data_IF_799240963105
#
_entry.id   IF_799240963105
#
_cell.length_a   1.000
_cell.length_b   1.000
_cell.length_c   1.000
_cell.angle_alpha   90.00
_cell.angle_beta   90.00
_cell.angle_gamma   90.00
#
_symmetry.space_group_name_H-M   'P 1'
#
loop_
_entity.id
_entity.type
_entity.pdbx_description
1 polymer ?
#
# COMPACT_ATOMS: atom_id res chain seq x y z
N UNK A 1 13.77 -39.07 24.94
CA UNK A 1 12.75 -37.67 25.29
C UNK A 1 12.71 -36.85 23.85
N UNK A 2 11.29 -36.92 23.81
CA UNK A 2 10.85 -36.45 22.62
C UNK A 2 10.98 -34.58 22.69
N UNK A 3 11.54 -33.83 22.01
CA UNK A 3 12.03 -32.66 21.84
C UNK A 3 10.56 -31.64 21.44
N UNK A 4 9.90 -31.23 22.34
CA UNK A 4 8.58 -30.50 22.21
C UNK A 4 8.96 -29.28 20.62
N UNK A 5 7.56 -29.65 20.05
CA UNK A 5 7.44 -28.68 19.08
C UNK A 5 7.58 -27.55 19.55
N UNK A 6 9.37 -26.89 18.90
CA UNK A 6 9.09 -24.85 19.05
C UNK A 6 8.25 -24.69 18.43
N UNK A 7 7.33 -23.47 19.21
CA UNK A 7 6.58 -22.80 19.31
C UNK A 7 7.26 -21.47 17.30
N UNK A 8 5.96 -22.01 16.73
CA UNK A 8 6.45 -21.50 15.33
C UNK A 8 6.51 -19.63 15.25
N UNK A 9 8.13 -18.82 15.55
CA UNK A 9 8.13 -17.68 15.58
C UNK A 9 7.42 -16.68 14.38
N UNK A 10 6.24 -16.14 15.40
CA UNK A 10 5.46 -15.36 13.98
C UNK A 10 6.58 -14.22 14.27
N UNK A 11 7.04 -14.34 12.99
CA UNK A 11 7.95 -13.01 12.46
C UNK A 11 7.77 -12.15 11.31
N UNK A 12 6.39 -12.62 10.91
CA UNK A 12 5.51 -11.97 10.01
C UNK A 12 5.06 -10.90 10.28
N UNK A 13 4.86 -9.83 10.21
CA UNK A 13 4.29 -8.73 9.69
C UNK A 13 3.68 -8.03 8.73
N UNK A 14 2.46 -8.48 8.36
CA UNK A 14 1.78 -7.69 7.16
C UNK A 14 1.02 -6.59 7.18
N UNK A 15 0.30 -5.82 6.78
CA UNK A 15 -0.23 -4.49 6.99
C UNK A 15 -1.72 -4.20 5.71
N UNK A 16 -2.87 -4.20 6.18
CA UNK A 16 -3.52 -3.53 4.93
C UNK A 16 -3.32 -1.68 4.82
N UNK A 17 -3.28 -0.84 4.14
CA UNK A 17 -3.40 0.29 4.56
C UNK A 17 -4.16 0.98 3.73
N UNK A 18 -5.80 1.44 3.83
CA UNK A 18 -6.36 1.85 2.78
C UNK A 18 -6.85 3.49 3.11
N UNK A 19 -6.54 4.43 2.54
CA UNK A 19 -6.75 5.52 2.28
C UNK A 19 -8.67 6.02 2.57
N UNK A 20 -9.30 6.82 3.77
CA UNK A 20 -10.57 6.80 3.98
C UNK A 20 -11.19 7.82 2.64
N UNK A 21 -10.64 8.00 1.80
CA UNK A 21 -11.37 8.79 0.28
C UNK A 21 -12.62 8.24 -0.64
N UNK A 22 -13.13 6.96 -0.34
CA UNK A 22 -14.01 6.70 -0.74
C UNK A 22 -14.63 5.43 -0.35
N UNK A 23 -15.69 4.62 0.01
CA UNK A 23 -15.52 2.66 -0.22
C UNK A 23 -14.41 2.01 -0.37
N UNK A 24 -14.63 1.09 0.22
CA UNK A 24 -13.81 -0.13 -0.56
C UNK A 24 -14.95 -0.64 -1.83
N UNK A 25 -13.37 -0.87 -2.69
CA UNK A 25 -14.00 -1.16 -4.26
C UNK A 25 -13.23 -2.32 -4.08
N UNK A 26 -13.44 -3.09 -5.39
CA UNK A 26 -13.00 -4.63 -5.91
C UNK A 26 -11.49 -4.40 -5.60
N UNK A 27 -10.91 -3.57 -6.12
CA UNK A 27 -9.44 -3.17 -5.98
C UNK A 27 -8.75 -3.34 -4.74
N UNK A 28 -9.37 -2.67 -4.13
CA UNK A 28 -8.69 -2.46 -2.59
C UNK A 28 -9.43 -3.67 -1.87
N UNK A 29 -10.24 -4.39 -2.11
CA UNK A 29 -10.44 -5.79 -1.33
C UNK A 29 -9.55 -6.84 -1.93
N UNK A 30 -9.17 -6.86 -3.15
CA UNK A 30 -8.05 -7.77 -3.86
C UNK A 30 -6.80 -7.26 -3.11
N UNK A 31 -6.29 -5.96 -2.45
CA UNK A 31 -5.12 -5.77 -2.01
C UNK A 31 -5.15 -6.21 -0.67
N UNK A 32 -6.68 -6.34 0.06
CA UNK A 32 -6.77 -7.00 1.52
C UNK A 32 -7.18 -8.20 1.67
N UNK A 33 -7.32 -9.20 0.52
CA UNK A 33 -7.49 -10.09 0.50
C UNK A 33 -6.26 -10.84 0.35
N UNK A 34 -5.40 -10.11 -0.34
CA UNK A 34 -3.74 -10.88 -0.69
C UNK A 34 -2.93 -10.41 0.50
N UNK A 35 -2.91 -9.45 0.99
CA UNK A 35 -2.32 -9.24 1.91
C UNK A 35 -2.49 -9.86 3.16
N UNK A 36 -4.04 -9.85 3.57
CA UNK A 36 -4.58 -11.06 4.36
C UNK A 36 -4.09 -12.39 4.22
N UNK A 37 -3.80 -12.90 3.37
CA UNK A 37 -3.56 -14.24 2.36
C UNK A 37 -2.55 -14.48 2.69
N UNK A 38 -1.85 -13.76 2.75
CA UNK A 38 0.06 -13.90 2.49
C UNK A 38 0.62 -14.07 4.05
N UNK A 39 -0.32 -12.62 4.63
CA UNK A 39 0.10 -13.06 6.27
C UNK A 39 0.07 -13.98 7.23
N UNK A 40 -1.51 -14.97 6.72
CA UNK A 40 -2.14 -15.83 7.73
C UNK A 40 -1.49 -17.10 7.39
N UNK A 41 -1.38 -16.82 6.19
CA UNK A 41 -0.61 -18.34 5.28
C UNK A 41 0.54 -18.92 5.55
N UNK A 42 1.44 -17.75 6.44
CA UNK A 42 2.81 -17.94 7.17
C UNK A 42 2.72 -17.63 8.42
N UNK A 43 1.44 -17.93 9.40
CA UNK A 43 1.47 -17.38 10.63
C UNK A 43 1.57 -16.10 11.49
N UNK A 44 1.48 -15.10 10.63
CA UNK A 44 2.10 -13.98 10.44
C UNK A 44 0.97 -12.83 11.46
N UNK A 45 0.97 -11.82 11.71
CA UNK A 45 0.01 -10.60 12.28
C UNK A 45 -0.09 -9.92 10.60
N UNK A 46 -1.43 -9.40 11.02
CA UNK A 46 -2.26 -8.65 9.59
C UNK A 46 -2.54 -7.55 10.21
N UNK A 47 -1.82 -6.08 10.23
CA UNK A 47 -2.40 -5.36 11.16
C UNK A 47 -3.87 -4.22 9.87
N UNK A 48 -3.78 -2.96 10.75
CA UNK A 48 -4.87 -2.18 9.48
C UNK A 48 -4.37 -0.43 9.98
N UNK A 49 -4.08 0.23 8.92
CA UNK A 49 -3.52 0.96 9.43
C UNK A 49 -4.23 2.27 8.26
N UNK A 50 -5.25 2.98 8.66
CA UNK A 50 -5.79 4.26 8.08
C UNK A 50 -5.09 5.13 7.74
N UNK A 51 -5.04 5.77 5.88
CA UNK A 51 -4.30 6.41 5.21
C UNK A 51 -4.67 7.90 5.45
N UNK A 52 -4.78 8.86 6.63
CA UNK A 52 -6.07 9.64 6.25
C UNK A 52 -5.00 10.98 6.79
N UNK A 53 -4.06 11.39 5.95
CA UNK A 53 -2.82 12.43 5.78
C UNK A 53 -3.84 13.36 5.28
N UNK A 54 -4.38 13.41 4.10
CA UNK A 54 -5.19 14.58 3.41
C UNK A 54 -6.14 14.72 3.94
N UNK A 55 -6.50 15.86 4.89
CA UNK A 55 -7.84 15.69 5.50
C UNK A 55 -8.73 16.37 4.46
N UNK A 56 -8.31 17.08 3.27
CA UNK A 56 -9.35 17.50 2.10
C UNK A 56 -9.69 16.70 1.48
N UNK A 57 -9.42 14.90 1.15
CA UNK A 57 -10.25 14.15 0.65
C UNK A 57 -10.51 12.88 1.68
N UNK A 58 -10.33 12.91 2.84
CA UNK A 58 -11.02 11.83 3.63
C UNK A 58 -12.69 12.52 3.66
N UNK A 59 -13.05 11.20 3.66
CA UNK A 59 -14.88 11.27 3.80
C UNK A 59 -15.52 11.27 4.84
N UNK A 60 -15.94 12.24 6.16
CA UNK A 60 -16.48 11.51 7.21
C UNK A 60 -17.17 9.75 7.14
N UNK A 61 -17.50 9.52 7.87
CA UNK A 61 -17.65 7.83 8.15
C UNK A 61 -17.44 6.72 7.39
N UNK A 62 -16.61 7.55 6.31
CA UNK A 62 -15.69 6.45 5.64
C UNK A 62 -14.90 5.73 5.78
N UNK A 63 -14.01 5.55 7.00
CA UNK A 63 -12.92 4.84 8.01
C UNK A 63 -13.71 3.77 8.16
N UNK A 64 -14.81 4.15 9.65
CA UNK A 64 -15.85 3.33 9.97
C UNK A 64 -16.44 2.66 9.34
N UNK A 65 -17.67 2.70 7.52
CA UNK A 65 -17.79 1.80 7.13
C UNK A 65 -16.85 1.15 6.24
N UNK A 66 -15.78 1.19 6.19
CA UNK A 66 -14.91 -0.03 5.94
C UNK A 66 -13.96 -1.16 6.71
N UNK A 67 -14.03 -0.24 8.21
CA UNK A 67 -13.79 -1.29 8.76
C UNK A 67 -15.15 -2.47 9.31
N UNK A 68 -16.49 -1.99 9.23
CA UNK A 68 -17.31 -2.89 9.21
C UNK A 68 -17.49 -3.57 8.61
N UNK A 69 -17.30 -2.92 7.21
CA UNK A 69 -16.98 -4.16 5.89
C UNK A 69 -16.27 -5.10 6.06
N UNK A 70 -14.91 -4.89 6.34
CA UNK A 70 -13.56 -5.60 6.40
C UNK A 70 -13.75 -6.87 7.74
N UNK A 71 -14.34 -6.45 8.84
CA UNK A 71 -15.22 -7.46 9.63
C UNK A 71 -16.22 -8.24 9.08
N UNK A 72 -16.79 -7.70 8.21
CA UNK A 72 -18.16 -8.13 7.52
C UNK A 72 -17.97 -9.60 6.45
N UNK A 73 -16.46 -9.60 6.26
CA UNK A 73 -15.82 -10.29 5.39
C UNK A 73 -14.93 -11.34 5.82
N UNK A 74 -14.70 -11.06 7.24
CA UNK A 74 -13.69 -11.75 8.54
C UNK A 74 -12.52 -11.93 8.28
N UNK A 75 -12.31 -10.37 7.09
CA UNK A 75 -10.83 -10.04 7.17
C UNK A 75 -10.50 -9.11 8.63
N UNK A 76 -10.46 -9.86 9.92
CA UNK A 76 -9.81 -9.24 11.16
C UNK A 76 -8.34 -8.78 11.15
N UNK A 77 -8.45 -8.12 11.70
CA UNK A 77 -6.77 -7.46 12.03
C UNK A 77 -6.03 -7.44 13.06
N UNK A 78 -4.55 -7.81 13.71
CA UNK A 78 -4.71 -7.76 14.64
C UNK A 78 -4.15 -6.80 15.29
N UNK A 79 -4.11 -6.41 17.19
CA UNK A 79 -4.13 -5.26 17.55
C UNK A 79 -4.75 -3.75 17.32
N UNK A 80 -4.45 -2.52 17.35
CA UNK A 80 -5.39 -1.51 17.37
C UNK A 80 -5.28 -1.04 15.70
N UNK A 81 -6.09 -0.47 15.51
CA UNK A 81 -6.11 0.19 13.82
C UNK A 81 -5.52 1.85 14.16
N UNK A 82 -4.19 1.45 13.55
CA UNK A 82 -3.49 2.96 13.33
C UNK A 82 -4.15 4.35 12.74
N UNK A 83 -4.24 5.44 13.02
CA UNK A 83 -4.40 6.52 11.92
C UNK A 83 -3.47 7.80 11.83
N UNK A 84 -3.47 7.57 10.45
CA UNK A 84 -1.77 8.47 9.97
C UNK A 84 -2.10 10.33 10.58
N UNK A 85 -3.29 10.63 10.37
CA UNK A 85 -3.94 11.66 11.14
C UNK A 85 -3.24 12.30 12.46
N UNK A 86 -2.94 10.97 13.13
CA UNK A 86 -2.79 10.62 14.84
C UNK A 86 -1.36 10.98 15.31
N UNK A 87 -0.74 11.07 13.61
CA UNK A 87 0.78 10.15 13.55
C UNK A 87 2.07 11.13 13.35
N UNK A 88 1.34 13.13 13.18
CA UNK A 88 2.06 13.39 12.36
C UNK A 88 3.39 13.88 12.69
N UNK A 89 3.47 13.78 14.61
CA UNK A 89 4.72 14.54 15.13
C UNK A 89 5.88 12.90 14.95
N UNK A 90 5.66 12.08 14.23
CA UNK A 90 6.93 11.02 14.00
C UNK A 90 6.94 11.49 12.73
N UNK A 91 6.17 12.05 11.68
CA UNK A 91 6.80 12.37 10.52
C UNK A 91 7.29 13.67 10.72
N UNK A 92 6.90 14.51 11.45
CA UNK A 92 8.20 15.52 11.78
C UNK A 92 9.59 15.62 12.31
N UNK A 93 9.65 14.52 13.46
CA UNK A 93 10.48 13.94 14.05
C UNK A 93 11.84 13.31 12.61
N UNK A 94 11.01 12.63 11.65
CA UNK A 94 12.19 12.27 10.70
C UNK A 94 12.29 13.09 9.42
N UNK A 95 11.36 13.78 9.63
CA UNK A 95 11.61 15.38 8.59
C UNK A 95 13.35 16.18 9.14
N UNK A 96 12.73 16.36 10.23
CA UNK A 96 14.20 16.90 11.42
C UNK A 96 15.22 16.36 10.93
N UNK A 97 14.95 15.41 10.88
CA UNK A 97 16.19 14.41 10.85
C UNK A 97 16.94 14.57 9.48
N UNK A 98 16.14 14.53 8.56
CA UNK A 98 16.43 14.62 7.39
C UNK A 98 16.90 15.55 6.24
N UNK A 99 16.05 16.97 7.63
CA UNK A 99 16.67 18.23 7.20
C UNK A 99 18.07 18.08 8.22
N UNK A 100 18.90 17.98 9.04
CA UNK A 100 19.90 17.87 9.91
C UNK A 100 20.77 16.92 9.46
N UNK A 101 20.82 16.35 8.20
CA UNK A 101 21.34 15.34 7.51
C UNK A 101 21.69 16.14 6.17
N UNK A 102 20.66 17.26 5.30
CA UNK A 102 21.05 17.86 4.36
C UNK A 102 20.31 17.28 3.42
N UNK A 103 19.87 16.14 3.57
CA UNK A 103 19.14 15.45 2.75
C UNK A 103 17.36 15.68 2.18
N UNK A 104 16.91 17.42 2.71
CA UNK A 104 16.14 17.67 1.75
C UNK A 104 16.18 19.04 1.49
N UNK A 105 15.68 19.60 0.55
CA UNK A 105 15.84 20.72 0.12
C UNK A 105 13.60 22.02 -0.13
N UNK A 106 14.28 22.93 -0.04
CA UNK A 106 12.59 23.76 -0.22
C UNK A 106 12.21 24.31 -1.79
N UNK A 107 11.42 23.49 -1.93
CA UNK A 107 11.16 23.95 -3.65
C UNK A 107 9.53 24.85 -3.53
N UNK A 108 9.57 26.23 -4.67
CA UNK A 108 8.65 26.85 -5.03
C UNK A 108 7.70 26.51 -5.77
N UNK A 109 7.91 25.35 -6.85
CA UNK A 109 7.81 24.79 -8.17
C UNK A 109 6.26 24.56 -8.14
N UNK A 110 5.41 25.25 -9.69
CA UNK A 110 3.72 24.78 -9.05
C UNK A 110 3.92 23.71 -10.24
N UNK A 111 2.36 23.49 -10.19
CA UNK A 111 2.16 21.87 -10.50
C UNK A 111 2.45 22.08 -12.33
N UNK A 112 2.36 23.18 -12.79
CA UNK A 112 2.53 23.37 -14.24
C UNK A 112 4.30 23.73 -14.84
N UNK A 113 4.83 23.78 -13.73
CA UNK A 113 5.98 23.77 -13.99
C UNK A 113 6.86 21.97 -13.70
N UNK A 114 5.89 20.90 -14.05
CA UNK A 114 6.70 19.85 -13.84
C UNK A 114 7.55 19.55 -15.08
N UNK A 115 7.97 18.21 -15.24
CA UNK A 115 8.03 17.91 -16.35
C UNK A 115 7.30 16.89 -16.97
N UNK A 116 7.46 16.38 -18.31
CA UNK A 116 6.57 16.18 -19.27
C UNK A 116 5.97 14.55 -18.23
N UNK A 117 6.41 13.98 -17.52
CA UNK A 117 6.15 13.06 -17.02
C UNK A 117 5.39 13.20 -15.79
N UNK A 118 4.98 14.09 -15.09
CA UNK A 118 5.06 14.92 -14.04
C UNK A 118 5.98 15.28 -13.20
N UNK A 119 7.45 14.77 -13.26
CA UNK A 119 8.15 14.92 -12.49
C UNK A 119 8.89 15.95 -11.80
N UNK A 120 9.79 16.35 -11.03
CA UNK A 120 10.29 17.78 -10.48
C UNK A 120 11.44 17.99 -11.74
N UNK A 121 11.06 19.34 -12.22
CA UNK A 121 12.11 19.54 -13.06
C UNK A 121 13.55 20.25 -12.57
N UNK A 122 14.04 19.74 -11.57
CA UNK A 122 15.43 20.03 -10.74
C UNK A 122 15.85 21.72 -10.42
N UNK A 123 14.84 22.62 -10.76
CA UNK A 123 15.25 23.87 -10.55
C UNK A 123 15.37 24.28 -9.36
N UNK A 124 14.97 23.78 -8.15
CA UNK A 124 15.32 24.47 -6.58
C UNK A 124 15.91 23.63 -5.61
N UNK A 125 16.95 22.91 -6.10
CA UNK A 125 17.66 22.31 -5.71
C UNK A 125 18.73 22.90 -4.57
N UNK A 126 18.99 24.02 -5.23
CA UNK A 126 20.00 25.18 -4.75
C UNK A 126 19.37 26.55 -3.90
N UNK A 127 18.21 25.99 -3.42
CA UNK A 127 16.94 26.78 -3.04
C UNK A 127 16.03 27.59 -3.64
N UNK A 128 14.56 27.61 -3.41
CA UNK A 128 13.53 27.99 -4.05
C UNK A 128 13.61 29.29 -5.28
N UNK A 129 12.91 29.05 -6.04
CA UNK A 129 12.68 30.20 -7.16
C UNK A 129 11.89 31.49 -6.61
N UNK A 130 11.14 31.30 -5.78
CA UNK A 130 10.45 32.00 -4.95
C UNK A 130 10.19 32.18 -3.88
N UNK A 131 9.48 33.58 -3.45
CA UNK A 131 9.31 33.92 -2.07
C UNK A 131 8.33 32.73 -1.67
N UNK A 132 8.05 32.81 0.16
CA UNK A 132 6.26 32.16 0.31
C UNK A 132 6.65 31.03 0.52
N UNK A 133 5.25 30.11 0.25
CA UNK A 133 5.19 28.83 1.22
C UNK A 133 5.62 28.02 -0.18
N UNK A 134 6.42 26.75 0.30
CA UNK A 134 7.50 26.02 -0.14
C UNK A 134 6.83 24.50 -0.02
N UNK A 135 6.81 23.73 -0.98
CA UNK A 135 7.16 22.11 -0.67
C UNK A 135 8.57 21.55 0.00
N UNK A 136 8.62 20.80 0.56
CA UNK A 136 9.95 19.72 0.92
C UNK A 136 9.83 18.86 0.40
N UNK A 137 11.33 18.65 -0.56
CA UNK A 137 11.54 17.31 -1.28
C UNK A 137 13.01 16.69 -0.39
N UNK A 138 12.50 15.32 -0.97
CA UNK A 138 13.73 14.95 -0.11
C UNK A 138 14.92 14.69 -1.52
N UNK A 139 15.76 15.13 -0.62
CA UNK A 139 17.40 15.15 -2.47
C UNK A 139 17.65 13.55 -2.48
N UNK A 140 17.22 12.76 -3.78
CA UNK A 140 17.73 11.85 -4.01
C UNK A 140 18.92 11.81 -4.63
N UNK A 141 19.95 10.94 -4.11
CA UNK A 141 21.46 10.77 -4.67
C UNK A 141 21.25 10.03 -5.47
N UNK A 142 22.25 10.03 -6.63
CA UNK A 142 22.87 8.99 -7.47
C UNK A 142 23.23 8.28 -7.04
N UNK A 143 21.98 7.08 -7.20
CA UNK A 143 22.57 5.47 -7.21
C UNK A 143 21.00 4.49 -7.22
N UNK A 144 21.62 3.31 -7.92
CA UNK A 144 20.88 2.22 -8.47
C UNK A 144 19.96 1.63 -6.53
N UNK A 145 18.40 1.86 -7.04
CA UNK A 145 18.05 0.57 -5.79
C UNK A 145 17.52 -0.37 -6.03
N UNK A 146 18.22 -1.49 -5.87
CA UNK A 146 17.57 -3.02 -6.25
C UNK A 146 17.05 -3.27 -4.92
N UNK A 147 15.79 -4.38 -5.44
CA UNK A 147 15.07 -4.87 -4.53
C UNK A 147 14.27 -6.01 -5.07
N UNK A 148 14.02 -7.29 -4.53
CA UNK A 148 13.30 -8.57 -5.07
C UNK A 148 12.32 -8.28 -4.75
N UNK A 149 11.38 -8.31 -5.30
CA UNK A 149 9.79 -8.36 -5.26
C UNK A 149 9.20 -9.24 -5.53
N UNK A 150 8.70 -10.06 -4.46
CA UNK A 150 7.93 -11.62 -4.15
C UNK A 150 7.42 -12.41 -5.40
N UNK A 151 6.59 -11.48 -6.30
CA UNK A 151 5.92 -11.37 -7.55
C UNK A 151 6.33 -10.94 -8.89
N UNK A 152 6.72 -9.77 -8.65
CA UNK A 152 7.10 -9.18 -9.99
C UNK A 152 9.04 -9.33 -10.10
N UNK A 153 9.62 -9.92 -9.51
CA UNK A 153 10.95 -10.59 -9.29
C UNK A 153 12.03 -9.76 -9.11
N UNK A 154 13.40 -9.35 -9.64
CA UNK A 154 14.38 -8.66 -9.75
C UNK A 154 13.66 -7.10 -10.15
N UNK A 155 13.89 -5.94 -9.19
CA UNK A 155 13.20 -4.82 -9.83
C UNK A 155 14.77 -3.75 -9.26
N UNK A 156 15.09 -3.27 -10.14
CA UNK A 156 16.14 -2.45 -10.57
C UNK A 156 15.75 -0.78 -11.04
N UNK A 157 15.25 -0.25 -9.98
CA UNK A 157 15.29 1.65 -10.34
C UNK A 157 16.79 2.39 -9.94
N UNK A 158 17.19 3.09 -11.45
CA UNK A 158 18.19 4.45 -11.16
C UNK A 158 17.08 5.47 -10.61
N UNK A 159 17.79 5.88 -9.11
CA UNK A 159 16.71 7.38 -7.97
C UNK A 159 16.97 8.25 -8.77
N UNK A 160 18.04 8.47 -9.14
CA UNK A 160 18.36 9.98 -9.97
C UNK A 160 17.28 10.08 -11.23
N UNK A 161 16.57 8.89 -11.72
CA UNK A 161 15.91 9.26 -13.17
C UNK A 161 14.37 9.31 -12.66
N UNK A 162 13.94 8.32 -11.30
CA UNK A 162 12.84 9.06 -10.94
C UNK A 162 12.82 10.59 -10.05
N UNK A 163 13.87 11.32 -9.91
CA UNK A 163 13.69 12.27 -8.89
C UNK A 163 13.93 12.65 -7.60
N UNK A 164 13.38 14.02 -7.56
CA UNK A 164 13.32 14.44 -6.36
C UNK A 164 12.26 14.73 -5.66
N UNK A 165 11.52 13.64 -4.82
CA UNK A 165 10.14 13.44 -4.42
C UNK A 165 9.72 14.34 -3.44
N UNK A 166 8.78 14.50 -3.30
CA UNK A 166 7.95 15.46 -2.20
C UNK A 166 7.72 14.95 -0.65
N UNK A 167 8.27 15.09 0.40
CA UNK A 167 8.12 14.64 1.42
C UNK A 167 7.25 15.33 2.42
N UNK A 168 7.11 16.48 2.43
CA UNK A 168 5.93 17.32 2.86
C UNK A 168 5.43 18.38 1.32
N UNK A 169 4.16 18.58 1.60
CA UNK A 169 3.37 19.45 0.70
C UNK A 169 3.63 20.80 1.10
N UNK A 170 3.10 21.82 -0.02
CA UNK A 170 3.01 23.43 0.35
C UNK A 170 1.89 23.90 1.56
N UNK A 171 1.00 22.94 1.37
CA UNK A 171 -0.05 23.12 2.80
C UNK A 171 0.33 22.62 4.05
N UNK A 172 1.47 22.06 3.89
CA UNK A 172 1.96 21.69 5.66
C UNK A 172 2.10 19.89 5.58
N UNK A 173 1.00 19.01 5.20
CA UNK A 173 0.49 17.68 5.20
C UNK A 173 1.86 17.18 4.56
N UNK A 174 2.41 15.81 4.87
CA UNK A 174 2.86 15.12 5.10
C UNK A 174 2.61 14.31 3.95
N UNK A 175 3.89 14.00 2.95
CA UNK A 175 3.75 13.20 1.59
C UNK A 175 3.44 11.67 2.17
N UNK A 176 2.77 10.69 1.58
CA UNK A 176 2.54 9.10 1.46
C UNK A 176 4.51 8.74 2.00
N UNK A 177 4.79 9.27 1.15
CA UNK A 177 6.33 8.62 0.74
C UNK A 177 6.93 8.32 2.31
N UNK A 178 6.58 9.76 2.95
CA UNK A 178 7.96 9.78 4.28
C UNK A 178 6.46 8.67 5.38
N UNK A 179 5.09 9.17 5.51
CA UNK A 179 4.38 8.79 6.23
C UNK A 179 4.67 7.16 5.89
N UNK A 180 4.19 6.57 5.01
CA UNK A 180 4.41 4.81 4.96
C UNK A 180 5.75 4.47 5.95
N UNK A 181 6.85 4.99 5.06
CA UNK A 181 8.24 4.65 5.70
C UNK A 181 8.55 4.75 7.08
N UNK A 182 7.74 5.81 7.97
CA UNK A 182 7.75 5.59 9.14
C UNK A 182 7.12 5.31 9.77
N UNK A 183 5.92 4.53 8.94
CA UNK A 183 4.77 4.27 9.83
C UNK A 183 5.15 2.39 9.52
N UNK A 184 5.72 1.70 8.66
CA UNK A 184 5.77 0.84 8.46
C UNK A 184 6.36 0.02 9.30
N UNK A 185 7.73 1.08 9.37
CA UNK A 185 8.80 0.78 10.64
C UNK A 185 8.48 0.43 12.11
N UNK A 186 7.86 1.90 12.26
CA UNK A 186 7.43 1.81 13.97
C UNK A 186 5.84 0.72 13.83
N UNK A 187 5.52 0.41 12.96
CA UNK A 187 4.63 -0.73 13.19
C UNK A 187 5.23 -2.32 13.51
N UNK A 188 6.57 -2.42 12.63
CA UNK A 188 7.22 -3.41 12.85
C UNK A 188 6.79 -4.35 11.45
N UNK A 189 6.22 -3.82 10.47
CA UNK A 189 5.94 -3.76 9.33
C UNK A 189 7.28 -4.58 8.88
N UNK A 190 6.73 -6.00 8.22
CA UNK A 190 8.28 -7.08 7.52
C UNK A 190 7.94 -7.47 6.53
N UNK A 191 6.53 -7.32 5.55
CA UNK A 191 6.18 -7.71 4.75
C UNK A 191 4.86 -6.34 4.18
N UNK A 192 5.43 -6.07 3.04
CA UNK A 192 4.64 -5.19 2.25
C UNK A 192 3.77 -5.90 1.28
N UNK A 193 2.39 -6.34 1.76
CA UNK A 193 1.66 -6.96 0.43
C UNK A 193 0.67 -5.73 -0.17
N UNK A 194 0.62 -4.65 -1.41
CA UNK A 194 0.20 -3.65 -2.12
C UNK A 194 -0.01 -3.78 -3.61
N UNK A 195 -0.78 -3.26 -4.29
CA UNK A 195 -1.06 -3.10 -5.73
C UNK A 195 0.55 -2.69 -6.59
N UNK A 196 0.15 -3.13 -7.40
CA UNK A 196 1.59 -3.05 -8.04
C UNK A 196 1.27 -1.27 -8.93
N UNK A 197 0.13 -0.80 -8.65
CA UNK A 197 0.64 0.75 -8.56
C UNK A 197 1.43 2.04 -8.32
N UNK A 198 1.93 1.26 -6.75
CA UNK A 198 2.84 1.66 -5.86
C UNK A 198 3.70 0.65 -6.45
N UNK A 199 4.64 0.06 -7.00
CA UNK A 199 5.51 -0.52 -7.57
C UNK A 199 6.74 0.47 -7.67
N UNK A 200 6.37 1.16 -8.36
CA UNK A 200 7.03 2.83 -8.50
C UNK A 200 7.72 3.61 -7.72
N UNK A 201 6.74 3.22 -6.49
CA UNK A 201 6.79 4.00 -5.32
C UNK A 201 8.23 3.87 -4.65
N UNK A 202 8.28 2.32 -4.26
CA UNK A 202 9.08 1.41 -3.44
C UNK A 202 10.22 2.18 -3.70
N UNK A 203 11.66 2.57 -4.35
CA UNK A 203 12.38 2.87 -4.10
C UNK A 203 12.92 4.04 -3.54
N UNK A 204 11.80 5.14 -3.82
CA UNK A 204 11.99 6.54 -2.77
C UNK A 204 11.55 5.90 -1.15
N UNK A 205 11.01 4.78 -0.89
CA UNK A 205 10.52 4.53 0.61
C UNK A 205 11.67 3.86 1.17
N UNK A 206 12.47 2.53 -0.06
CA UNK A 206 13.46 2.36 0.52
C UNK A 206 14.68 2.79 0.38
N UNK A 207 14.85 4.53 -0.01
CA UNK A 207 16.08 5.35 0.16
C UNK A 207 15.47 5.95 1.41
N UNK A 208 14.10 6.33 1.88
CA UNK A 208 13.93 7.03 2.93
C UNK A 208 14.33 6.05 4.18
N UNK A 209 13.70 5.12 4.12
CA UNK A 209 14.28 4.20 5.02
C UNK A 209 15.56 4.25 4.92
N UNK A 210 16.95 3.97 4.37
CA UNK A 210 18.24 3.54 4.19
C UNK A 210 19.09 5.23 4.52
N UNK A 211 18.26 5.72 4.60
CA UNK A 211 18.38 7.64 5.09
C UNK A 211 18.34 7.80 6.48
N UNK A 212 17.27 7.32 6.72
CA UNK A 212 16.38 7.12 8.48
C UNK A 212 16.86 6.14 8.66
N UNK A 213 17.71 5.50 8.53
CA UNK A 213 18.09 3.81 9.45
C UNK A 213 17.11 3.12 9.56
N UNK A 214 15.81 3.58 9.00
CA UNK A 214 14.68 2.10 9.54
C UNK A 214 14.91 0.94 8.33
N UNK A 215 14.00 -0.29 9.03
CA UNK A 215 14.05 -1.21 8.55
C UNK A 215 13.79 -1.44 7.29
N UNK A 216 14.47 -2.15 6.26
CA UNK A 216 13.61 -2.53 5.16
C UNK A 216 12.62 -3.55 5.39
N UNK A 217 11.15 -3.54 4.54
CA UNK A 217 10.46 -4.67 4.32
C UNK A 217 10.68 -5.40 2.92
N UNK A 218 10.76 -6.97 3.24
CA UNK A 218 9.60 -7.80 1.87
C UNK A 218 8.78 -7.04 1.61
N UNK A 219 9.23 -7.25 -0.08
CA UNK A 219 7.86 -6.20 -0.80
C UNK A 219 7.09 -7.51 -2.05
N UNK A 220 6.11 -7.39 -1.83
CA UNK A 220 4.99 -8.06 -3.29
C UNK A 220 3.87 -6.77 -3.58
N UNK A 221 3.93 -6.71 -5.16
CA UNK A 221 3.22 -5.83 -5.92
C UNK A 221 2.13 -6.92 -6.64
N UNK A 222 0.97 -6.90 -5.90
CA UNK A 222 0.18 -7.22 -6.66
C UNK A 222 -0.84 -7.19 -7.45
N UNK A 223 -1.09 -7.83 -8.44
CA UNK A 223 -1.47 -7.33 -10.16
C UNK A 223 -3.01 -5.96 -9.84
N UNK A 224 -2.84 -5.06 -10.55
CA UNK A 224 -3.69 -3.95 -10.75
C UNK A 224 -4.70 -4.42 -11.25
N UNK A 225 -5.84 -4.12 -10.61
CA UNK A 225 -7.23 -4.63 -11.24
C UNK A 225 -7.93 -3.16 -11.93
N UNK A 226 -8.20 -4.12 -13.69
CA UNK A 226 -8.26 -2.68 -14.45
C UNK A 226 -9.34 -2.78 -15.22
N UNK A 227 -10.59 -2.19 -15.67
CA UNK A 227 -11.69 -2.26 -16.44
C UNK A 227 -11.23 -3.14 -17.90
N UNK A 228 -12.65 -3.72 -18.42
CA UNK A 228 -12.26 -4.59 -19.47
C UNK A 228 -11.08 -3.59 -20.92
N UNK A 229 -11.81 -2.60 -20.69
CA UNK A 229 -10.92 -1.43 -21.27
C UNK A 229 -9.49 -1.30 -21.03
N UNK A 230 -8.87 -1.59 -19.96
CA UNK A 230 -7.57 -1.33 -19.77
C UNK A 230 -7.66 0.09 -18.81
N UNK A 231 -8.30 0.73 -18.83
CA UNK A 231 -8.38 1.98 -17.84
C UNK A 231 -8.21 1.42 -16.00
N UNK A 232 -7.86 1.98 -15.59
CA UNK A 232 -7.85 1.96 -14.25
C UNK A 232 -9.57 2.06 -13.64
N UNK A 233 -9.51 0.67 -12.71
CA UNK A 233 -10.62 0.66 -12.44
C UNK A 233 -11.77 1.84 -11.67
N UNK A 234 -12.71 2.42 -11.97
CA UNK A 234 -13.05 3.61 -11.44
C UNK A 234 -13.55 2.92 -10.06
N UNK A 235 -13.11 3.84 -9.24
CA UNK A 235 -13.48 3.72 -7.81
C UNK A 235 -15.30 3.91 -7.17
N UNK A 236 -16.07 4.69 -8.07
CA UNK A 236 -17.30 4.44 -7.57
C UNK A 236 -18.11 3.65 -8.26
N UNK A 237 -17.65 2.79 -9.48
CA UNK A 237 -18.77 2.03 -9.87
C UNK A 237 -18.33 0.54 -10.14
N UNK A 238 -17.13 -0.25 -8.93
CA UNK A 238 -17.45 -0.93 -8.33
C UNK A 238 -17.55 -1.01 -6.57
N UNK A 239 -17.97 0.14 -6.15
CA UNK A 239 -18.05 -0.51 -4.65
C UNK A 239 -18.89 -1.37 -4.08
N UNK A 240 -17.63 -1.82 -3.49
CA UNK A 240 -18.47 -3.41 -2.60
C UNK A 240 -19.20 -2.56 -1.84
N UNK A 241 -20.66 -3.32 -1.98
CA UNK A 241 -21.56 -2.80 -1.29
C UNK A 241 -21.81 -3.18 0.00
N UNK A 242 -22.35 -2.85 1.44
CA UNK A 242 -22.44 -3.31 2.85
C UNK A 242 -23.47 -3.89 2.74
N UNK A 243 -23.28 -5.15 2.99
CA UNK A 243 -24.21 -6.60 2.84
C UNK A 243 -24.35 -6.95 4.61
N UNK A 244 -25.22 -6.71 5.35
CA UNK A 244 -25.07 -7.18 6.68
C UNK A 244 -24.68 -8.61 6.85
N UNK A 245 -24.91 -9.51 6.07
CA UNK A 245 -24.57 -10.77 5.80
C UNK A 245 -23.82 -11.31 4.46
N UNK A 246 -23.07 -10.64 4.09
CA UNK A 246 -21.94 -11.00 2.99
C UNK A 246 -21.93 -12.67 2.65
N UNK A 247 -22.19 -12.98 1.36
CA UNK A 247 -21.71 -14.66 0.98
C UNK A 247 -20.36 -14.31 0.61
N UNK A 248 -19.39 -15.57 0.11
CA UNK A 248 -18.05 -15.85 -0.47
C UNK A 248 -17.92 -15.04 -1.65
N UNK A 249 -19.03 -14.66 -2.06
CA UNK A 249 -18.83 -13.91 -3.49
C UNK A 249 -17.76 -12.89 -3.94
N UNK A 250 -17.81 -11.77 -3.34
CA UNK A 250 -16.99 -11.10 -3.34
C UNK A 250 -15.28 -11.34 -2.96
N UNK A 251 -15.27 -12.25 -2.13
CA UNK A 251 -14.21 -12.75 -2.08
C UNK A 251 -13.77 -14.29 -3.13
N UNK A 252 -14.16 -14.48 -3.00
CA UNK A 252 -14.26 -15.72 -4.49
C UNK A 252 -13.85 -14.61 -5.74
N UNK A 253 -14.25 -13.59 -5.87
CA UNK A 253 -13.90 -12.70 -7.18
C UNK A 253 -12.37 -12.51 -6.80
N UNK A 254 -12.23 -11.62 -5.64
CA UNK A 254 -11.10 -11.09 -5.63
C UNK A 254 -9.62 -12.40 -5.38
N UNK A 255 -10.12 -13.54 -4.96
CA UNK A 255 -9.52 -14.52 -5.39
C UNK A 255 -9.14 -15.18 -7.18
N UNK A 256 -9.92 -15.08 -7.85
CA UNK A 256 -10.04 -15.06 -9.00
C UNK A 256 -9.34 -13.98 -9.83
N UNK A 257 -9.37 -12.86 -9.58
CA UNK A 257 -8.78 -11.96 -10.33
C UNK A 257 -7.03 -11.87 -9.69
N UNK A 258 -6.30 -12.70 -8.16
CA UNK A 258 -5.28 -13.18 -8.16
C UNK A 258 -4.87 -14.16 -8.48
N UNK A 259 -5.93 -14.82 -9.72
CA UNK A 259 -5.59 -16.11 -10.28
C UNK A 259 -5.37 -17.13 -8.86
N UNK A 260 -6.14 -17.48 -8.33
CA UNK A 260 -5.59 -18.56 -7.16
C UNK A 260 -6.60 -19.53 -7.75
N UNK A 261 -7.87 -19.71 -7.93
CA UNK A 261 -8.27 -20.74 -8.91
C UNK A 261 -9.30 -21.29 -7.64
N UNK A 262 -10.38 -20.38 -7.02
CA UNK A 262 -11.20 -20.89 -5.91
C UNK A 262 -11.92 -21.90 -6.61
N UNK A 263 -12.53 -22.71 -6.06
CA UNK A 263 -14.03 -23.50 -6.50
C UNK A 263 -15.18 -22.47 -6.11
N UNK A 264 -16.19 -22.60 -7.42
CA UNK A 264 -17.05 -22.09 -7.62
C UNK A 264 -17.87 -22.15 -6.13
N UNK A 265 -18.19 -23.38 -5.54
CA UNK A 265 -18.68 -23.63 -4.56
C UNK A 265 -18.90 -22.77 -3.29
N UNK A 266 -17.32 -22.30 -3.11
CA UNK A 266 -16.65 -21.17 -2.54
C UNK A 266 -17.80 -19.84 -2.24
N UNK A 267 -18.50 -19.30 -3.79
CA UNK A 267 -19.55 -18.21 -4.00
C UNK A 267 -20.40 -17.87 -3.08
N UNK A 268 -21.26 -19.20 -2.64
CA UNK A 268 -22.06 -19.65 -1.86
C UNK A 268 -21.63 -19.84 -0.28
N UNK A 269 -20.01 -20.15 0.04
CA UNK A 269 -19.93 -20.27 1.57
C UNK A 269 -19.88 -18.87 2.43
N UNK A 270 -19.87 -19.14 3.62
CA UNK A 270 -19.30 -17.94 4.41
C UNK A 270 -18.13 -17.32 4.13
N UNK A 271 -17.84 -16.02 4.24
CA UNK A 271 -16.62 -15.19 4.42
C UNK A 271 -15.50 -15.92 4.64
N UNK A 272 -15.44 -16.50 5.94
CA UNK A 272 -14.56 -16.99 6.74
C UNK A 272 -14.02 -18.02 6.47
N UNK A 273 -15.13 -19.45 6.00
CA UNK A 273 -14.64 -20.47 4.89
C UNK A 273 -13.64 -20.11 3.69
N UNK A 274 -14.20 -19.00 2.72
CA UNK A 274 -13.41 -18.63 1.51
C UNK A 274 -12.11 -18.40 1.81
N UNK A 275 -11.95 -17.42 3.15
CA UNK A 275 -10.49 -16.97 3.37
C UNK A 275 -9.38 -17.97 4.34
N UNK A 276 -10.16 -19.49 4.96
CA UNK A 276 -9.42 -20.26 5.31
C UNK A 276 -9.09 -20.75 4.13
N UNK A 277 -10.41 -21.17 3.14
CA UNK A 277 -9.64 -21.88 1.92
C UNK A 277 -8.45 -20.91 1.46
N UNK A 278 -8.91 -19.48 0.94
CA UNK A 278 -7.21 -18.52 0.17
C UNK A 278 -6.63 -18.97 1.27
N UNK A 279 -5.78 -19.39 2.61
CA UNK A 279 -4.70 -18.74 3.00
C UNK A 279 -4.25 -20.73 3.03
N UNK A 280 -5.32 -21.33 2.98
CA UNK A 280 -4.32 -22.78 3.11
C UNK A 280 -3.93 -23.38 1.43
N UNK A 281 -4.29 -22.32 0.24
CA UNK A 281 -4.00 -22.67 -0.94
C UNK A 281 -3.36 -20.90 -1.33
N UNK A 282 -2.43 -20.14 -0.90
CA UNK A 282 -2.51 -19.29 -1.40
C UNK A 282 -0.86 -19.25 -1.72
N UNK A 283 -0.87 -18.79 -2.97
CA UNK A 283 0.48 -19.39 -4.30
C UNK A 283 0.71 -18.09 -5.12
N UNK A 284 1.90 -17.91 -4.55
CA UNK A 284 2.10 -16.84 -5.43
C UNK A 284 2.48 -16.85 -7.02
N UNK A 285 3.42 -17.91 -7.61
CA UNK A 285 3.42 -18.54 -8.96
C UNK A 285 2.62 -17.89 -9.65
N UNK A 286 1.24 -18.01 -8.66
CA UNK A 286 -0.12 -18.11 -10.14
C UNK A 286 0.13 -16.43 -10.50
N UNK A 287 0.54 -15.46 -10.19
CA UNK A 287 0.48 -14.26 -10.14
C UNK A 287 2.11 -14.03 -10.45
N UNK A 288 3.23 -14.50 -10.62
CA UNK A 288 4.63 -13.93 -10.98
C UNK A 288 4.25 -13.41 -12.15
N UNK A 289 4.98 -12.42 -12.13
CA UNK A 289 5.26 -11.11 -13.21
C UNK A 289 4.20 -10.78 -13.75
N UNK A 290 2.98 -10.60 -13.01
CA UNK A 290 1.64 -10.66 -13.50
C UNK A 290 1.58 -8.86 -12.99
N UNK A 291 1.42 -7.61 -13.61
CA UNK A 291 1.05 -6.32 -13.18
C UNK A 291 -0.26 -6.16 -13.12
N UNK A 292 -1.13 -6.94 -13.86
CA UNK A 292 -2.38 -5.97 -14.67
C UNK A 292 -3.28 -7.60 -14.74
N UNK A 293 -4.56 -6.93 -14.46
CA UNK A 293 -5.34 -8.32 -14.06
C UNK A 293 -6.90 -7.55 -14.48
N UNK A 294 -7.78 -7.94 -15.61
CA UNK A 294 -9.25 -7.21 -15.81
C UNK A 294 -10.03 -8.25 -15.23
N UNK A 295 -10.94 -7.00 -14.56
CA UNK A 295 -12.34 -7.35 -13.58
C UNK A 295 -13.59 -7.85 -15.10
N UNK A 296 -14.14 -8.61 -15.05
CA UNK A 296 -15.07 -8.64 -15.82
C UNK A 296 -16.05 -7.71 -16.27
N UNK A 297 -17.01 -7.45 -16.86
CA UNK A 297 -17.67 -6.74 -17.41
C UNK A 297 -19.18 -6.74 -16.37
N UNK A 298 -19.68 -5.48 -15.26
CA UNK A 298 -20.77 -5.91 -14.76
C UNK A 298 -22.15 -6.45 -15.56
N UNK A 299 -22.39 -7.08 -14.31
CA UNK A 299 -23.50 -8.50 -15.23
C UNK A 299 -23.21 -9.19 -16.20
N UNK A 300 -22.14 -9.44 -16.53
CA UNK A 300 -21.74 -10.84 -17.22
C UNK A 300 -21.35 -12.14 -16.00
N UNK A 301 -22.35 -12.27 -15.65
CA UNK A 301 -22.35 -14.32 -15.19
C UNK A 301 -23.53 -14.93 -16.20
#
# INVERSE_FOLDING_TARGET
>A
MARAPRAARADYVGRFAPSPTGSLHLGSLVAAVGSFADARSRGGRWLLRMEDLDASRVIPGCAERMLRMLEAFGLTWDGAVEYQSARTHHYGEALATLEALGLTFQCSCTRAERNADGGYPGTCRNGPKSRGATATRFRVDDRTVCFEDRAQGECRFELRERGDVIIRRRDGAFAYQLAVAVDDALQEVTDVVRGADLLDSTPWQIALQGALRLPTPHYLHLPLVTEPGGAKLAKARRSVALDPHPSGRELHEALRLLNQGPPDTLKLESPSRVLEWACAHWELDRFHGVREVRAAAPGAD
#
